data_IF_369257566279
#
_entry.id   IF_369257566279
#
_cell.length_a   1.000
_cell.length_b   1.000
_cell.length_c   1.000
_cell.angle_alpha   90.00
_cell.angle_beta   90.00
_cell.angle_gamma   90.00
#
_symmetry.space_group_name_H-M   'P 1'
#
loop_
_entity.id
_entity.type
_entity.pdbx_description
1 polymer ?
#
# COMPACT_ATOMS: atom_id res chain seq x y z
N UNK A 1 -6.17 12.53 -11.45
CA UNK A 1 -7.65 11.64 -12.19
C UNK A 1 -7.64 10.20 -12.14
N UNK A 2 -6.67 9.87 -13.58
CA UNK A 2 -6.87 8.90 -13.96
C UNK A 2 -6.25 7.38 -12.38
N UNK A 3 -5.56 7.33 -11.86
CA UNK A 3 -4.98 6.39 -10.64
C UNK A 3 -5.85 6.88 -9.05
N UNK A 4 -6.79 7.58 -9.49
CA UNK A 4 -7.71 8.01 -8.31
C UNK A 4 -8.48 7.03 -7.54
N UNK A 5 -8.91 5.88 -8.47
CA UNK A 5 -9.91 4.62 -8.77
C UNK A 5 -8.93 3.02 -7.77
N UNK A 6 -7.54 3.58 -8.33
CA UNK A 6 -6.76 2.40 -7.70
C UNK A 6 -6.30 3.39 -6.06
N UNK A 7 -6.64 4.53 -5.70
CA UNK A 7 -6.11 4.87 -4.56
C UNK A 7 -7.77 4.38 -3.52
N UNK A 8 -8.90 4.74 -3.99
CA UNK A 8 -10.04 3.83 -3.57
C UNK A 8 -10.22 2.44 -3.49
N UNK A 9 -9.44 1.62 -4.56
CA UNK A 9 -9.50 0.24 -3.89
C UNK A 9 -8.51 -0.09 -2.83
N UNK A 10 -7.37 0.61 -2.91
CA UNK A 10 -6.50 0.35 -1.50
C UNK A 10 -7.07 0.51 -0.40
N UNK A 11 -7.51 1.82 -0.05
CA UNK A 11 -8.10 2.17 1.08
C UNK A 11 -9.71 1.25 1.20
N UNK A 12 -9.97 0.69 0.52
CA UNK A 12 -11.19 -0.66 0.51
C UNK A 12 -10.36 -1.64 0.80
N UNK A 13 -9.53 -1.79 0.55
CA UNK A 13 -8.66 -3.11 1.04
C UNK A 13 -8.36 -3.05 2.50
N UNK A 14 -7.68 -1.96 2.95
CA UNK A 14 -7.14 -1.64 4.13
C UNK A 14 -8.29 -1.67 5.77
N UNK A 15 -9.58 -1.23 5.08
CA UNK A 15 -10.79 -1.12 5.88
C UNK A 15 -11.05 -2.68 6.15
N UNK A 16 -10.95 -3.15 4.51
CA UNK A 16 -10.80 -4.76 4.85
C UNK A 16 -9.89 -5.28 6.21
N UNK A 17 -8.68 -4.72 6.14
CA UNK A 17 -8.07 -5.59 6.87
C UNK A 17 -8.31 -5.23 8.14
N UNK A 18 -8.73 -3.86 8.88
CA UNK A 18 -8.75 -3.08 9.98
C UNK A 18 -9.73 -3.98 10.48
N UNK A 19 -11.25 -4.73 9.49
CA UNK A 19 -12.33 -5.09 10.38
C UNK A 19 -11.74 -6.92 10.35
N UNK A 20 -11.17 -7.42 9.71
CA UNK A 20 -10.53 -8.79 9.72
C UNK A 20 -9.37 -9.10 10.92
N UNK A 21 -8.84 -7.60 10.80
CA UNK A 21 -7.84 -8.01 11.99
C UNK A 21 -8.36 -8.31 13.57
N UNK A 22 -9.51 -7.25 13.61
CA UNK A 22 -10.41 -6.61 14.90
C UNK A 22 -10.61 -7.83 14.99
N UNK A 23 -11.42 -8.84 14.34
CA UNK A 23 -11.68 -10.22 14.53
C UNK A 23 -11.11 -11.40 14.48
N UNK A 24 -9.78 -10.93 14.96
CA UNK A 24 -8.41 -11.66 15.53
C UNK A 24 -8.12 -12.65 14.06
N UNK A 25 -8.50 -12.67 13.14
CA UNK A 25 -7.74 -13.43 11.98
C UNK A 25 -6.89 -12.85 11.31
N UNK A 26 -5.98 -13.34 12.31
CA UNK A 26 -4.13 -12.74 12.13
C UNK A 26 -3.98 -13.19 10.27
N UNK A 27 -4.17 -14.72 9.73
CA UNK A 27 -3.40 -15.18 8.60
C UNK A 27 -4.40 -13.90 7.24
N UNK A 28 -5.33 -14.14 7.33
CA UNK A 28 -6.18 -13.29 6.35
C UNK A 28 -5.94 -11.60 6.60
N UNK A 29 -5.54 -10.82 7.91
CA UNK A 29 -5.41 -9.84 7.92
C UNK A 29 -3.82 -9.36 7.55
N UNK A 30 -2.71 -10.63 7.58
CA UNK A 30 -1.64 -10.18 6.97
C UNK A 30 -1.62 -10.08 5.31
N UNK A 31 -2.61 -10.84 4.92
CA UNK A 31 -2.72 -10.87 3.27
C UNK A 31 -3.45 -9.78 3.02
N UNK A 32 -4.40 -9.04 3.51
CA UNK A 32 -5.59 -7.38 3.46
C UNK A 32 -4.56 -6.48 3.56
N UNK A 33 -3.53 -6.72 4.70
CA UNK A 33 -2.55 -5.67 5.08
C UNK A 33 -1.66 -5.32 3.67
N UNK A 34 -0.57 -6.38 3.74
CA UNK A 34 0.12 -6.95 2.28
C UNK A 34 -0.52 -6.57 1.14
N UNK A 35 -1.61 -6.29 1.07
CA UNK A 35 -2.06 -6.59 -0.47
C UNK A 35 -2.57 -4.60 -0.68
N UNK A 36 -2.96 -3.84 0.62
CA UNK A 36 -3.28 -2.45 0.68
C UNK A 36 -2.02 -2.00 0.16
N UNK A 37 -0.67 -2.61 1.02
CA UNK A 37 0.58 -1.56 0.72
C UNK A 37 0.90 -1.97 -1.26
N UNK A 38 0.44 -3.12 -1.56
CA UNK A 38 1.53 -3.45 -2.79
C UNK A 38 0.33 -2.45 -3.66
N UNK A 39 -0.63 -2.30 -3.40
CA UNK A 39 -1.62 -1.26 -3.69
C UNK A 39 -0.86 0.17 -3.50
N UNK A 40 -0.55 0.49 -2.68
CA UNK A 40 0.55 2.51 -2.45
C UNK A 40 1.37 2.10 -2.94
N UNK A 41 2.08 1.23 -3.29
CA UNK A 41 3.81 0.81 -3.79
C UNK A 41 3.56 0.77 -5.36
N UNK A 42 2.34 0.10 -6.18
CA UNK A 42 1.61 0.69 -7.47
C UNK A 42 1.41 2.14 -7.50
N UNK A 43 0.76 2.73 -6.68
CA UNK A 43 0.31 3.93 -7.22
C UNK A 43 1.21 4.67 -6.97
N UNK A 44 2.58 4.52 -5.82
CA UNK A 44 4.03 5.42 -5.70
C UNK A 44 4.53 5.27 -7.44
N UNK A 45 4.86 3.73 -7.38
CA UNK A 45 5.56 3.82 -8.55
C UNK A 45 5.06 4.35 -9.88
N UNK A 46 3.69 4.40 -10.08
CA UNK A 46 3.20 5.11 -11.38
C UNK A 46 3.17 6.35 -11.41
N UNK A 47 2.81 7.33 -10.04
CA UNK A 47 3.02 8.62 -9.88
C UNK A 47 4.44 9.16 -9.95
N UNK A 48 5.38 8.11 -9.68
CA UNK A 48 6.87 8.38 -10.13
C UNK A 48 7.06 8.72 -11.46
N UNK A 49 6.21 8.19 -12.49
CA UNK A 49 6.68 8.61 -13.88
C UNK A 49 6.41 10.27 -14.54
N UNK A 50 5.43 10.85 -13.43
CA UNK A 50 4.43 11.91 -13.82
C UNK A 50 5.49 12.70 -12.95
N UNK A 51 6.54 12.84 -12.04
CA UNK A 51 7.13 14.15 -11.23
C UNK A 51 8.46 14.76 -11.99
N UNK A 52 8.60 16.12 -11.90
CA UNK A 52 9.94 16.77 -12.34
C UNK A 52 10.72 16.03 -11.66
N UNK A 53 10.66 15.46 -10.45
CA UNK A 53 11.67 15.43 -9.12
C UNK A 53 12.16 14.07 -8.98
N UNK A 54 12.54 13.57 -9.72
CA UNK A 54 13.07 11.50 -10.03
C UNK A 54 13.29 11.39 -8.71
N UNK A 55 14.39 11.75 -8.15
CA UNK A 55 15.09 11.31 -6.88
C UNK A 55 14.57 11.83 -5.89
N UNK A 56 13.24 12.66 -5.85
CA UNK A 56 13.00 12.59 -4.51
C UNK A 56 11.71 11.27 -4.96
N UNK A 57 10.84 11.03 -5.85
CA UNK A 57 10.38 10.04 -6.18
C UNK A 57 10.46 8.74 -5.93
N UNK A 58 11.96 8.24 -6.20
CA UNK A 58 12.89 7.41 -5.44
C UNK A 58 12.80 7.19 -4.43
N UNK A 59 13.16 7.99 -3.51
CA UNK A 59 12.89 7.67 -2.11
C UNK A 59 11.53 7.89 -1.71
N UNK A 60 10.20 7.99 -2.16
CA UNK A 60 8.74 8.01 -1.94
C UNK A 60 8.96 6.03 -2.00
N UNK A 61 8.80 5.97 -3.42
CA UNK A 61 8.60 4.11 -3.83
C UNK A 61 9.71 3.33 -2.67
N UNK A 62 10.75 3.88 -2.67
CA UNK A 62 11.58 2.70 -1.54
C UNK A 62 10.85 2.67 -0.44
N UNK A 63 10.36 4.17 0.35
CA UNK A 63 9.32 4.17 1.99
C UNK A 63 8.79 3.11 1.70
N UNK A 64 7.69 3.52 0.45
CA UNK A 64 6.24 2.33 0.64
C UNK A 64 7.18 1.47 0.50
N UNK A 65 7.87 0.56 -0.16
CA UNK A 65 8.42 -0.90 -0.38
C UNK A 65 8.78 -1.04 1.22
N UNK A 66 9.50 -0.41 1.75
CA UNK A 66 10.27 -0.94 3.25
C UNK A 66 8.87 -1.09 4.28
N UNK A 67 7.81 0.35 3.88
CA UNK A 67 6.47 0.41 4.90
C UNK A 67 5.78 -1.39 4.31
N UNK A 68 5.80 -1.51 3.24
CA UNK A 68 4.89 -2.81 3.21
C UNK A 68 5.45 -3.76 3.30
N UNK A 69 7.06 -4.27 3.47
CA UNK A 69 8.34 -5.11 4.04
C UNK A 69 7.09 -4.83 5.47
N UNK A 70 7.31 -4.02 6.45
CA UNK A 70 6.84 -3.69 7.56
C UNK A 70 5.71 -4.11 8.12
N UNK A 71 4.41 -3.80 7.29
CA UNK A 71 3.26 -4.34 6.89
C UNK A 71 2.92 -6.02 7.24
N UNK A 72 3.98 -6.83 6.21
CA UNK A 72 4.23 -7.79 6.42
C UNK A 72 4.80 -8.79 7.68
N UNK A 73 5.64 -8.42 7.91
CA UNK A 73 6.99 -8.77 8.90
C UNK A 73 5.78 -8.33 10.44
N UNK A 74 5.40 -7.41 10.55
CA UNK A 74 4.25 -7.07 11.78
C UNK A 74 3.15 -7.38 12.14
N UNK A 75 2.88 -8.22 12.46
CA UNK A 75 1.69 -9.18 12.43
C UNK A 75 1.19 -10.56 13.21
#
# INVERSE_FOLDING_TARGET
>A
MRYLLICIIGFAIQAAFILVENRKKYVPAVILKGSAAMVFIIVGALSAQFTSNPSFAKLVVIGLILGGIGDVLLN
#
